data_IF_100814669278
#
_entry.id   IF_100814669278
#
_cell.length_a   1.000
_cell.length_b   1.000
_cell.length_c   1.000
_cell.angle_alpha   90.00
_cell.angle_beta   90.00
_cell.angle_gamma   90.00
#
_symmetry.space_group_name_H-M   'P 1'
#
loop_
_entity.id
_entity.type
_entity.pdbx_description
1 polymer ?
#
# COMPACT_ATOMS: atom_id res chain seq x y z
N UNK A 1 4.45 2.46 -34.06
CA UNK A 1 4.97 3.15 -33.03
C UNK A 1 4.52 3.10 -32.29
N UNK A 2 5.20 3.03 -31.10
CA UNK A 2 4.52 3.10 -30.04
C UNK A 2 3.93 4.22 -29.19
N UNK A 3 2.58 4.27 -28.69
CA UNK A 3 1.46 5.85 -28.61
C UNK A 3 2.35 6.39 -27.28
N UNK A 4 2.57 7.81 -27.89
CA UNK A 4 2.75 8.42 -26.59
C UNK A 4 2.24 7.98 -25.33
N UNK A 5 2.90 7.92 -24.13
CA UNK A 5 2.88 8.51 -22.89
C UNK A 5 2.80 9.44 -22.40
N UNK A 6 1.16 9.59 -22.22
CA UNK A 6 0.57 10.94 -22.10
C UNK A 6 -0.35 10.78 -20.45
N UNK A 7 0.74 11.30 -19.68
CA UNK A 7 0.04 10.44 -18.10
C UNK A 7 -0.31 11.71 -16.97
N UNK A 8 -1.95 11.22 -16.53
CA UNK A 8 -2.39 12.34 -15.50
C UNK A 8 -2.54 12.46 -13.89
N UNK A 9 -1.20 13.13 -13.33
CA UNK A 9 -1.23 12.77 -12.17
C UNK A 9 -1.98 13.79 -10.95
N UNK A 10 -3.57 12.70 -10.79
CA UNK A 10 -4.05 13.67 -9.84
C UNK A 10 -3.76 13.62 -8.66
N UNK A 11 -3.82 14.78 -7.69
CA UNK A 11 -2.78 14.94 -6.85
C UNK A 11 -0.84 15.33 -6.39
N UNK A 12 -0.55 15.45 -7.26
CA UNK A 12 0.67 15.31 -7.67
C UNK A 12 1.31 16.11 -6.48
N UNK A 13 1.15 16.82 -6.26
CA UNK A 13 1.67 17.56 -4.63
C UNK A 13 1.71 16.68 -3.74
N UNK A 14 0.70 15.66 -3.22
CA UNK A 14 0.41 15.14 -2.15
C UNK A 14 1.70 14.57 -1.96
N UNK A 15 2.16 13.61 -0.99
CA UNK A 15 3.19 12.56 -0.19
C UNK A 15 3.24 11.67 -1.02
N UNK A 16 2.14 10.87 -1.94
CA UNK A 16 2.03 10.24 -2.10
C UNK A 16 2.52 10.61 -3.84
N UNK A 17 1.54 11.15 -4.28
CA UNK A 17 2.01 12.10 -5.85
C UNK A 17 3.53 12.26 -5.90
N UNK A 18 3.87 12.78 -5.14
CA UNK A 18 5.84 13.51 -5.05
C UNK A 18 6.09 11.92 -4.82
N UNK A 19 6.32 10.79 -4.14
CA UNK A 19 6.48 9.46 -4.27
C UNK A 19 6.70 8.85 -5.50
N UNK A 20 4.96 8.96 -6.46
CA UNK A 20 5.38 8.32 -7.86
C UNK A 20 6.29 8.83 -8.48
N UNK A 21 5.92 10.12 -8.57
CA UNK A 21 7.09 11.13 -9.43
C UNK A 21 8.47 10.26 -9.08
N UNK A 22 9.04 10.56 -8.70
CA UNK A 22 10.49 9.94 -7.72
C UNK A 22 10.77 8.67 -8.02
N UNK A 23 9.42 7.84 -8.20
CA UNK A 23 9.48 6.44 -8.37
C UNK A 23 10.17 6.31 -10.03
N UNK A 24 8.74 6.92 -11.03
CA UNK A 24 8.94 6.80 -12.34
C UNK A 24 10.38 8.01 -12.71
N UNK A 25 10.27 8.73 -12.13
CA UNK A 25 12.18 9.41 -12.38
C UNK A 25 13.41 8.15 -12.31
N UNK A 26 13.51 7.52 -10.68
CA UNK A 26 14.56 6.84 -10.59
C UNK A 26 14.42 5.61 -11.27
N UNK A 27 13.00 4.86 -12.04
CA UNK A 27 13.10 3.46 -12.60
C UNK A 27 13.43 4.40 -14.20
N UNK A 28 12.93 5.42 -14.65
CA UNK A 28 13.92 5.89 -16.33
C UNK A 28 12.69 5.71 -16.93
N UNK A 29 11.58 5.95 -16.59
CA UNK A 29 9.79 5.77 -16.90
C UNK A 29 9.75 6.94 -17.78
N UNK A 30 10.27 6.97 -19.47
CA UNK A 30 9.60 8.31 -20.36
C UNK A 30 7.88 8.24 -20.09
N UNK A 31 8.02 9.44 -19.89
CA UNK A 31 6.62 10.40 -19.93
C UNK A 31 6.36 11.15 -21.10
N UNK A 32 5.84 10.87 -22.19
CA UNK A 32 5.71 12.06 -23.15
C UNK A 32 5.21 13.07 -22.40
N UNK A 33 4.24 13.25 -22.14
CA UNK A 33 3.51 14.39 -21.32
C UNK A 33 3.19 13.77 -20.30
N UNK A 34 3.11 14.70 -18.97
CA UNK A 34 3.06 15.27 -17.78
C UNK A 34 1.78 15.84 -17.52
N UNK A 35 0.59 15.61 -17.08
CA UNK A 35 0.11 16.42 -16.40
C UNK A 35 -0.51 16.54 -15.32
N UNK A 36 -0.05 17.20 -14.02
CA UNK A 36 -0.13 17.09 -12.76
C UNK A 36 -1.46 18.12 -12.52
N UNK A 37 -2.21 17.17 -11.92
CA UNK A 37 -3.78 17.80 -11.48
C UNK A 37 -3.89 17.71 -10.10
N UNK A 38 -4.84 18.74 -9.54
CA UNK A 38 -5.59 19.11 -8.49
C UNK A 38 -6.31 20.24 -8.16
N UNK A 39 -6.97 20.30 -6.96
CA UNK A 39 -8.17 21.29 -6.65
C UNK A 39 -7.59 22.31 -6.01
N UNK A 40 -6.78 22.19 -4.32
CA UNK A 40 -6.43 23.40 -3.68
C UNK A 40 -5.15 23.25 -4.11
N UNK A 41 -4.36 23.50 -4.74
CA UNK A 41 -2.94 23.72 -5.15
C UNK A 41 -2.90 23.53 -6.15
N UNK A 42 -3.94 23.87 -7.32
CA UNK A 42 -3.78 24.66 -8.66
C UNK A 42 -3.05 25.83 -8.85
N UNK A 43 -2.08 26.00 -9.73
CA UNK A 43 -1.09 27.03 -9.94
C UNK A 43 0.38 26.74 -9.50
N UNK A 44 0.11 25.62 -8.53
CA UNK A 44 1.64 25.63 -7.83
C UNK A 44 2.21 24.61 -8.72
N UNK A 45 4.25 24.89 -8.77
CA UNK A 45 4.79 24.52 -9.45
C UNK A 45 5.03 22.96 -8.80
N UNK A 46 5.08 22.13 -9.36
CA UNK A 46 6.47 20.48 -9.04
C UNK A 46 7.06 20.69 -10.61
N UNK A 47 8.36 19.38 -9.96
CA UNK A 47 9.58 19.56 -10.96
C UNK A 47 9.75 18.15 -11.26
N UNK A 48 10.00 18.08 -11.99
CA UNK A 48 9.77 16.18 -13.18
C UNK A 48 10.80 16.16 -14.04
N UNK A 49 11.64 15.44 -13.79
CA UNK A 49 12.63 14.88 -15.19
C UNK A 49 13.90 16.72 -15.37
N UNK A 50 13.80 17.25 -14.66
CA UNK A 50 14.28 18.57 -14.95
C UNK A 50 13.53 19.61 -15.47
N UNK A 51 12.10 19.58 -15.40
CA UNK A 51 11.25 20.41 -15.91
C UNK A 51 10.32 20.71 -15.25
N UNK A 52 9.73 21.92 -14.79
CA UNK A 52 9.21 22.54 -14.29
C UNK A 52 7.33 22.18 -14.62
N UNK A 53 6.64 21.84 -14.31
CA UNK A 53 4.99 21.72 -14.42
C UNK A 53 4.36 22.37 -13.56
N UNK A 54 3.10 22.85 -13.60
CA UNK A 54 2.66 24.05 -13.04
C UNK A 54 1.12 22.72 -13.00
N UNK A 55 0.42 22.81 -11.93
CA UNK A 55 -0.64 21.92 -11.60
C UNK A 55 -1.64 22.51 -11.85
N UNK A 56 -2.63 21.94 -12.65
CA UNK A 56 -3.74 21.98 -13.73
C UNK A 56 -4.78 21.82 -12.34
N UNK A 57 -6.24 22.33 -12.96
CA UNK A 57 -7.35 22.10 -11.96
C UNK A 57 -7.73 21.01 -12.98
N UNK A 58 -7.82 20.01 -12.09
CA UNK A 58 -8.52 18.52 -12.36
C UNK A 58 -10.45 18.88 -12.99
N UNK A 59 -11.27 19.97 -12.64
CA UNK A 59 -12.29 20.21 -12.96
C UNK A 59 -12.59 20.30 -14.16
N UNK A 60 -11.34 21.48 -15.09
CA UNK A 60 -11.62 21.92 -16.20
C UNK A 60 -10.37 20.97 -17.27
N UNK A 61 -9.91 19.83 -16.85
CA UNK A 61 -9.16 19.26 -17.30
C UNK A 61 -9.40 18.13 -18.41
N UNK A 62 -9.47 18.30 -19.94
CA UNK A 62 -10.06 17.07 -20.63
C UNK A 62 -9.48 16.04 -20.16
N UNK A 63 -9.98 14.99 -20.26
CA UNK A 63 -9.43 13.44 -19.95
C UNK A 63 -8.84 12.83 -21.21
N UNK A 64 -9.14 13.46 -22.31
CA UNK A 64 -8.88 12.93 -23.42
C UNK A 64 -7.54 12.69 -23.92
N UNK A 65 -6.82 14.26 -22.92
CA UNK A 65 -5.54 14.28 -22.94
C UNK A 65 -4.07 13.17 -22.61
N UNK A 66 -5.08 12.51 -21.80
CA UNK A 66 -4.19 11.39 -20.97
C UNK A 66 -4.93 10.22 -21.37
N UNK A 67 -3.87 9.16 -21.40
CA UNK A 67 -3.84 7.62 -21.80
C UNK A 67 -3.83 6.86 -20.60
N UNK A 68 -2.98 7.23 -19.73
CA UNK A 68 -2.37 6.87 -17.61
C UNK A 68 -3.05 7.88 -16.81
N UNK A 69 -3.89 7.59 -16.47
CA UNK A 69 -4.10 8.24 -15.14
C UNK A 69 -4.00 7.81 -13.84
N UNK A 70 -3.66 8.34 -13.12
CA UNK A 70 -3.04 7.99 -11.35
C UNK A 70 -4.03 9.23 -10.55
N UNK A 71 -4.65 8.31 -9.37
CA UNK A 71 -5.58 8.93 -8.80
C UNK A 71 -5.29 8.54 -7.23
N UNK A 72 -4.22 9.76 -6.51
CA UNK A 72 -3.37 10.13 -5.19
C UNK A 72 -4.25 10.96 -4.70
N UNK A 73 -5.30 11.25 -4.75
CA UNK A 73 -5.84 12.61 -4.26
C UNK A 73 -6.72 12.04 -3.00
N UNK A 74 -7.03 10.97 -2.90
CA UNK A 74 -8.12 10.69 -1.87
C UNK A 74 -9.79 9.82 -2.25
N UNK A 75 -10.91 9.20 -1.67
CA UNK A 75 -11.76 8.40 -2.34
C UNK A 75 -12.79 9.53 -2.84
N UNK A 76 -13.16 10.84 -2.46
CA UNK A 76 -13.93 11.45 -2.78
C UNK A 76 -13.92 11.84 -4.10
N UNK A 77 -12.45 12.54 -4.36
CA UNK A 77 -11.98 12.93 -5.79
C UNK A 77 -12.31 11.50 -6.84
N UNK A 78 -11.31 10.44 -6.96
CA UNK A 78 -12.10 9.67 -7.38
C UNK A 78 -12.91 9.08 -7.35
N UNK A 79 -13.70 8.71 -6.60
CA UNK A 79 -15.50 8.43 -6.93
C UNK A 79 -16.18 9.80 -7.82
N UNK A 80 -15.74 11.31 -7.74
CA UNK A 80 -16.06 12.23 -8.52
C UNK A 80 -15.79 12.15 -10.17
N UNK A 81 -14.43 11.24 -10.58
CA UNK A 81 -13.51 12.12 -11.41
C UNK A 81 -13.22 10.67 -12.14
N UNK A 82 -12.85 9.60 -11.63
CA UNK A 82 -12.53 8.07 -12.41
C UNK A 82 -12.93 7.76 -13.23
N UNK A 83 -14.10 7.51 -13.25
CA UNK A 83 -14.61 6.72 -14.54
C UNK A 83 -14.82 7.92 -15.43
N UNK A 84 -14.96 9.04 -15.60
CA UNK A 84 -14.95 10.12 -16.55
C UNK A 84 -13.57 9.89 -17.83
N UNK A 85 -12.48 9.60 -16.89
CA UNK A 85 -11.17 9.64 -17.03
C UNK A 85 -10.94 7.57 -18.09
N UNK A 86 -11.99 6.83 -17.82
CA UNK A 86 -12.17 5.47 -18.25
C UNK A 86 -13.09 5.71 -19.67
N UNK A 87 -14.20 6.52 -19.20
CA UNK A 87 -14.99 6.77 -20.56
C UNK A 87 -14.50 7.70 -21.52
N UNK A 88 -13.16 8.42 -21.16
CA UNK A 88 -11.77 9.19 -22.29
C UNK A 88 -11.25 8.57 -23.26
N UNK A 89 -10.83 7.16 -22.33
CA UNK A 89 -9.86 6.25 -23.33
C UNK A 89 -8.53 6.36 -22.40
N UNK A 90 -8.88 7.07 -20.82
CA UNK A 90 -8.00 6.81 -20.11
C UNK A 90 -7.99 5.51 -19.51
N UNK A 91 -6.81 4.30 -19.31
CA UNK A 91 -6.51 3.52 -17.89
C UNK A 91 -6.29 4.17 -16.49
N UNK A 92 -7.20 4.17 -15.70
CA UNK A 92 -6.90 4.56 -14.50
C UNK A 92 -6.40 3.55 -13.32
N UNK A 93 -5.53 4.20 -12.49
CA UNK A 93 -4.95 3.75 -11.41
C UNK A 93 -5.68 4.24 -10.09
N UNK A 94 -6.36 3.79 -9.27
CA UNK A 94 -6.84 4.68 -8.03
C UNK A 94 -5.79 4.02 -6.66
N UNK A 95 -5.46 4.39 -6.45
CA UNK A 95 -5.04 4.15 -4.85
C UNK A 95 -5.62 4.71 -3.65
N UNK A 96 -6.66 5.01 -3.92
CA UNK A 96 -8.03 5.15 -2.85
C UNK A 96 -8.51 3.98 -2.21
N UNK A 97 -9.59 3.81 -1.42
CA UNK A 97 -9.92 2.68 -1.48
C UNK A 97 -11.85 2.81 -2.41
N UNK A 98 -11.91 3.74 -2.38
CA UNK A 98 -13.35 3.85 -3.17
C UNK A 98 -13.72 2.78 -3.98
N UNK A 99 -12.97 2.31 -4.94
CA UNK A 99 -13.49 1.58 -6.08
C UNK A 99 -12.83 -0.20 -5.87
N UNK A 100 -12.47 -0.61 -4.36
CA UNK A 100 -11.39 -1.73 -4.19
C UNK A 100 -12.46 -3.15 -4.33
N UNK A 101 -13.91 -2.72 -3.58
CA UNK A 101 -14.35 -3.54 -3.17
C UNK A 101 -15.70 -3.62 -4.37
N UNK A 102 -15.43 -3.30 -5.80
CA UNK A 102 -16.61 -3.30 -6.70
C UNK A 102 -16.03 -4.26 -7.80
N UNK A 103 -17.03 -5.68 -7.45
CA UNK A 103 -16.59 -6.96 -7.82
C UNK A 103 -15.86 -6.51 -9.56
N UNK A 104 -16.72 -5.92 -10.91
CA UNK A 104 -15.95 -5.60 -11.60
C UNK A 104 -14.77 -4.47 -12.03
N UNK A 105 -14.41 -3.97 -10.91
CA UNK A 105 -12.99 -3.40 -10.77
C UNK A 105 -11.76 -4.03 -9.99
N UNK A 106 -10.93 -4.72 -10.96
CA UNK A 106 -10.10 -5.52 -10.12
C UNK A 106 -8.98 -4.76 -9.12
N UNK A 107 -8.61 -5.15 -8.77
CA UNK A 107 -8.02 -4.95 -7.49
C UNK A 107 -6.05 -5.73 -7.38
N UNK A 108 -5.17 -4.68 -7.72
CA UNK A 108 -3.86 -5.17 -8.33
C UNK A 108 -3.32 -4.82 -7.63
N UNK A 109 -1.89 -6.22 -7.37
CA UNK A 109 -0.80 -6.39 -6.92
C UNK A 109 -0.10 -7.27 -8.06
N UNK A 110 0.54 -6.20 -9.25
CA UNK A 110 1.38 -7.24 -10.09
C UNK A 110 2.09 -7.94 -9.95
N UNK A 111 3.03 -7.93 -8.79
CA UNK A 111 3.56 -9.29 -8.59
C UNK A 111 2.54 -10.42 -8.05
N UNK A 112 1.64 -10.41 -7.63
CA UNK A 112 0.57 -11.19 -7.51
C UNK A 112 -0.40 -12.03 -8.54
N UNK A 113 -1.39 -10.81 -8.76
CA UNK A 113 -1.98 -11.26 -9.71
C UNK A 113 -2.18 -10.00 -11.35
N UNK A 114 -0.89 -9.85 -11.62
CA UNK A 114 -0.43 -8.94 -12.77
C UNK A 114 -1.21 -8.95 -14.34
N UNK A 115 -0.99 -10.63 -14.10
CA UNK A 115 -1.70 -11.39 -15.13
C UNK A 115 -3.26 -10.61 -15.76
N UNK A 116 -3.89 -10.49 -14.92
CA UNK A 116 -5.05 -9.62 -15.01
C UNK A 116 -5.14 -8.90 -16.27
N UNK A 117 -3.96 -7.68 -15.73
CA UNK A 117 -3.38 -6.56 -16.84
C UNK A 117 -3.10 -7.27 -18.12
N UNK A 118 -2.75 -8.30 -18.52
CA UNK A 118 -2.00 -8.70 -19.95
C UNK A 118 -3.76 -8.63 -20.20
N UNK A 119 -4.85 -9.37 -19.96
CA UNK A 119 -6.17 -9.66 -20.29
C UNK A 119 -6.90 -8.55 -20.79
N UNK A 120 -6.92 -6.90 -20.29
CA UNK A 120 -7.25 -5.73 -20.27
C UNK A 120 -6.88 -5.82 -22.13
N UNK A 121 -8.39 -5.07 -22.70
CA UNK A 121 -8.39 -5.31 -24.34
C UNK A 121 -8.96 -3.33 -24.27
N UNK A 122 -9.31 -3.48 -23.51
CA UNK A 122 -10.09 -1.67 -22.99
C UNK A 122 -9.14 -0.82 -21.81
N UNK A 123 -9.33 0.36 -22.25
CA UNK A 123 -9.03 1.28 -21.02
C UNK A 123 -10.39 1.18 -19.76
N UNK A 124 -9.75 0.65 -18.47
CA UNK A 124 -10.21 -0.16 -17.38
C UNK A 124 -9.57 0.81 -16.27
N UNK A 125 -10.52 1.23 -15.19
CA UNK A 125 -10.09 1.53 -13.75
C UNK A 125 -9.48 0.56 -12.89
N UNK A 126 -8.66 0.10 -12.51
CA UNK A 126 -7.59 -0.57 -11.66
C UNK A 126 -7.40 -0.06 -10.07
N UNK A 127 -8.33 -1.10 -9.39
CA UNK A 127 -7.61 -0.24 -7.78
C UNK A 127 -6.46 -0.83 -7.29
N UNK A 128 -5.81 -0.10 -6.54
CA UNK A 128 -4.62 -0.28 -5.99
C UNK A 128 -4.70 -0.74 -4.66
N UNK A 129 -4.49 -1.50 -3.83
CA UNK A 129 -4.72 -2.27 -2.65
C UNK A 129 -4.33 -1.38 -1.26
N UNK A 130 -4.60 -1.47 -0.33
CA UNK A 130 -4.12 -0.67 0.91
C UNK A 130 -2.11 -1.44 1.08
N UNK A 131 -1.56 -0.49 2.00
CA UNK A 131 -0.62 -0.57 2.29
C UNK A 131 -0.02 -2.10 2.52
N UNK A 132 -0.84 -2.13 3.73
CA UNK A 132 -0.69 -3.46 4.60
C UNK A 132 -0.90 -4.39 3.67
N UNK A 133 -1.83 -4.78 2.89
CA UNK A 133 -2.56 -5.71 2.28
C UNK A 133 -1.44 -5.84 1.46
N UNK A 134 -0.85 -4.80 0.70
CA UNK A 134 0.19 -5.14 -0.32
C UNK A 134 1.45 -5.98 0.19
N UNK A 135 2.10 -5.41 1.06
CA UNK A 135 2.96 -6.24 1.97
C UNK A 135 2.86 -7.32 2.44
N UNK A 136 1.93 -7.76 2.82
CA UNK A 136 1.15 -8.80 3.62
C UNK A 136 1.02 -10.37 2.44
N UNK A 137 0.62 -9.63 1.16
CA UNK A 137 0.29 -10.64 0.13
C UNK A 137 1.24 -11.27 -0.41
N UNK A 138 2.00 -10.00 -0.60
CA UNK A 138 3.47 -10.47 -1.27
C UNK A 138 4.37 -11.92 -0.38
N UNK A 139 3.91 -11.47 0.43
CA UNK A 139 5.01 -12.78 1.47
C UNK A 139 4.11 -14.27 1.19
N UNK A 140 2.51 -14.29 1.74
CA UNK A 140 1.48 -15.01 1.78
C UNK A 140 1.47 -15.53 0.12
N UNK A 141 1.07 -15.07 -0.91
CA UNK A 141 1.05 -15.72 -1.64
C UNK A 141 2.29 -17.22 -2.32
N UNK A 142 3.32 -16.74 -2.48
CA UNK A 142 3.66 -18.41 -2.54
C UNK A 142 3.87 -19.44 -1.15
N UNK A 143 3.13 -18.96 -0.32
CA UNK A 143 3.12 -20.06 0.93
C UNK A 143 1.70 -20.50 0.66
N UNK A 144 0.91 -19.84 -0.07
CA UNK A 144 -0.62 -19.78 -0.05
C UNK A 144 -0.55 -21.25 -1.13
N UNK A 145 0.07 -20.86 -2.18
CA UNK A 145 0.14 -21.92 -3.38
C UNK A 145 0.78 -23.16 -3.10
N UNK A 146 2.01 -23.10 -2.13
CA UNK A 146 2.67 -23.69 -2.00
C UNK A 146 1.98 -25.24 -0.86
N UNK A 147 1.31 -24.48 0.03
CA UNK A 147 0.95 -25.13 1.61
C UNK A 147 -0.68 -24.91 1.45
N UNK A 148 -1.61 -23.93 1.11
CA UNK A 148 -2.90 -23.73 1.23
C UNK A 148 -2.82 -23.36 2.87
N UNK A 149 -3.38 -21.75 2.72
CA UNK A 149 -3.43 -20.97 4.18
C UNK A 149 -4.91 -21.09 4.52
N UNK A 150 -5.36 -21.57 4.97
CA UNK A 150 -7.08 -21.74 5.96
C UNK A 150 -7.34 -20.10 6.86
N UNK A 151 -6.35 -19.67 7.32
CA UNK A 151 -6.73 -18.81 8.32
C UNK A 151 -5.38 -17.88 8.82
N UNK A 152 -5.57 -16.51 8.72
CA UNK A 152 -4.74 -15.89 8.99
C UNK A 152 -5.03 -14.67 10.31
N UNK A 153 -4.12 -14.70 11.65
CA UNK A 153 -4.59 -13.38 12.58
C UNK A 153 -3.14 -12.88 12.31
N UNK A 154 -2.95 -11.18 11.87
CA UNK A 154 -2.37 -10.49 11.55
C UNK A 154 -2.29 -9.13 12.69
N UNK A 155 -1.56 -8.87 13.24
CA UNK A 155 -1.33 -7.39 14.34
C UNK A 155 0.05 -6.32 13.38
N UNK A 156 -0.77 -5.38 12.78
CA UNK A 156 -0.14 -4.02 12.20
C UNK A 156 0.60 -3.36 13.51
N UNK A 157 1.61 -3.14 12.97
CA UNK A 157 2.56 -2.03 13.69
C UNK A 157 2.56 -0.82 12.37
N UNK A 158 1.62 0.22 12.26
CA UNK A 158 1.56 1.26 11.15
C UNK A 158 2.58 2.48 11.93
N UNK A 159 3.42 2.70 10.74
CA UNK A 159 3.89 4.07 10.61
C UNK A 159 2.78 5.42 10.95
N UNK A 160 3.60 6.75 11.06
CA UNK A 160 2.42 7.62 11.08
C UNK A 160 2.30 8.18 9.24
N UNK A 161 3.57 8.06 8.45
CA UNK A 161 3.72 8.09 7.10
C UNK A 161 1.94 7.88 6.54
N UNK A 162 1.39 6.51 7.23
CA UNK A 162 0.22 6.43 6.43
C UNK A 162 -0.38 7.19 6.59
N UNK A 163 -1.29 7.63 7.27
CA UNK A 163 -1.71 9.11 7.97
C UNK A 163 -1.58 10.03 6.99
N UNK A 164 -0.81 10.45 6.71
CA UNK A 164 0.04 11.60 5.94
C UNK A 164 0.94 12.87 6.68
N UNK A 165 1.35 13.55 6.00
CA UNK A 165 2.99 14.92 6.20
C UNK A 165 1.99 15.29 7.38
N UNK A 166 0.75 15.68 8.09
CA UNK A 166 0.73 16.12 9.45
C UNK A 166 0.59 15.26 10.76
N UNK A 167 0.56 14.21 10.32
CA UNK A 167 0.92 12.69 11.18
C UNK A 167 2.38 12.90 11.41
N UNK A 168 3.27 12.75 10.26
CA UNK A 168 4.56 12.54 10.56
C UNK A 168 5.26 13.95 11.58
N UNK A 169 4.33 15.37 11.15
CA UNK A 169 4.90 16.40 11.94
C UNK A 169 4.19 15.96 13.47
N UNK A 170 3.37 16.01 13.55
CA UNK A 170 2.81 15.57 15.07
C UNK A 170 3.84 14.98 16.03
N UNK A 171 4.20 13.34 15.05
CA UNK A 171 5.18 12.44 16.11
C UNK A 171 6.45 13.19 16.30
N UNK A 172 6.65 14.30 15.09
CA UNK A 172 8.01 14.98 15.33
C UNK A 172 8.15 15.88 16.58
N UNK A 173 7.28 16.93 16.43
CA UNK A 173 6.29 17.83 17.70
C UNK A 173 6.70 17.33 18.88
N UNK A 174 5.93 16.34 18.90
CA UNK A 174 5.49 15.42 20.10
C UNK A 174 7.02 14.96 20.78
N UNK A 175 7.80 14.60 19.90
CA UNK A 175 9.16 14.02 20.56
C UNK A 175 10.65 14.58 20.48
N UNK A 176 10.21 16.02 19.80
CA UNK A 176 11.29 16.77 20.41
C UNK A 176 10.91 18.53 21.14
N UNK A 177 9.76 18.76 20.98
CA UNK A 177 8.93 19.82 21.85
C UNK A 177 8.82 19.41 23.07
N UNK A 178 9.47 19.30 24.04
CA UNK A 178 8.81 18.78 24.98
C UNK A 178 7.92 19.70 26.05
N UNK A 179 7.37 20.71 25.52
CA UNK A 179 6.52 21.43 26.19
C UNK A 179 4.78 21.89 25.62
N UNK A 180 4.56 20.83 24.68
CA UNK A 180 2.49 20.60 24.76
C UNK A 180 2.52 19.12 23.49
N UNK A 181 2.40 18.04 24.60
CA UNK A 181 1.92 17.18 23.98
C UNK A 181 0.44 17.36 23.20
N UNK A 182 0.32 17.87 22.38
CA UNK A 182 -0.87 18.36 21.65
C UNK A 182 -1.29 17.38 20.71
N UNK A 183 -2.08 16.75 20.61
CA UNK A 183 -2.69 15.73 19.46
C UNK A 183 -3.84 16.65 18.50
N UNK A 184 -3.50 16.57 17.42
CA UNK A 184 -4.16 17.39 16.62
C UNK A 184 -4.71 15.94 15.28
N UNK A 185 -4.04 14.89 14.94
CA UNK A 185 -4.20 13.98 13.85
C UNK A 185 -4.93 12.93 14.45
N UNK A 186 -4.21 12.51 15.65
CA UNK A 186 -5.01 11.69 16.44
C UNK A 186 -5.58 11.48 18.27
N UNK A 187 -6.26 10.89 17.96
CA UNK A 187 -7.32 11.13 19.35
C UNK A 187 -6.83 11.16 21.02
N UNK A 188 -5.14 10.70 20.49
CA UNK A 188 -4.30 10.32 21.47
C UNK A 188 -2.86 10.64 20.92
N UNK A 189 -1.83 11.16 22.11
CA UNK A 189 -0.66 11.72 21.75
C UNK A 189 0.37 9.83 21.52
N UNK A 190 0.89 10.48 20.37
CA UNK A 190 1.59 9.05 19.40
C UNK A 190 2.68 8.92 20.00
N UNK A 191 3.45 9.91 20.25
CA UNK A 191 4.86 9.66 21.02
C UNK A 191 4.80 8.64 22.25
N UNK A 192 6.24 7.80 21.95
CA UNK A 192 6.44 6.68 23.03
C UNK A 192 4.61 6.33 23.52
N UNK A 193 3.58 6.00 22.36
CA UNK A 193 2.60 5.51 22.56
C UNK A 193 1.92 4.26 21.58
N UNK A 194 1.61 3.57 22.20
CA UNK A 194 0.86 2.47 21.02
C UNK A 194 -0.89 2.66 20.32
N UNK A 195 -1.38 3.11 19.18
CA UNK A 195 -3.01 3.84 19.42
C UNK A 195 -3.53 2.44 18.90
N UNK A 196 -4.34 1.35 19.44
CA UNK A 196 -5.25 0.43 18.97
C UNK A 196 -6.21 1.20 17.82
N UNK A 197 -5.99 2.08 17.00
CA UNK A 197 -7.04 2.50 16.30
C UNK A 197 -6.30 2.87 14.89
N UNK A 198 -6.29 2.28 13.29
CA UNK A 198 -5.45 2.91 12.49
C UNK A 198 -7.47 3.12 11.63
N UNK A 199 -7.33 4.15 10.56
CA UNK A 199 -9.23 4.82 10.40
C UNK A 199 -10.27 4.72 11.38
N UNK A 200 -11.18 4.95 10.93
CA UNK A 200 -12.75 5.08 11.56
C UNK A 200 -12.94 3.84 12.42
N UNK A 201 -13.86 3.40 13.16
CA UNK A 201 -14.77 2.47 13.76
C UNK A 201 -15.69 2.35 12.66
N UNK A 202 -16.43 1.04 12.16
CA UNK A 202 -17.29 0.58 11.81
C UNK A 202 -18.31 0.14 12.79
N UNK A 203 -19.32 -0.67 12.38
CA UNK A 203 -20.41 -0.84 13.10
C UNK A 203 -20.44 -2.57 14.17
N UNK A 204 -19.63 -2.86 13.66
CA UNK A 204 -18.99 -4.23 13.69
C UNK A 204 -17.81 -4.12 14.87
N UNK A 205 -17.37 -2.60 15.38
CA UNK A 205 -16.31 -2.65 16.44
C UNK A 205 -14.68 -3.18 15.86
N UNK A 206 -14.45 -3.03 14.41
CA UNK A 206 -13.59 -3.18 13.44
C UNK A 206 -13.29 -1.60 13.06
N UNK A 207 -11.93 -1.31 13.09
CA UNK A 207 -11.53 -0.36 12.29
C UNK A 207 -11.94 -0.90 10.71
N UNK A 208 -11.87 0.28 10.17
CA UNK A 208 -11.91 0.03 8.55
C UNK A 208 -11.08 -0.23 7.51
N UNK A 209 -9.43 -0.10 8.95
CA UNK A 209 -8.19 -0.90 8.01
C UNK A 209 -8.05 -2.34 8.70
N UNK A 210 -8.72 -2.66 9.70
CA UNK A 210 -8.73 -3.87 9.68
C UNK A 210 -9.33 -5.04 8.58
N UNK A 211 -10.63 -3.88 8.41
CA UNK A 211 -11.69 -4.85 7.41
C UNK A 211 -10.74 -4.99 5.95
N UNK A 212 -10.07 -3.77 5.43
CA UNK A 212 -9.40 -3.95 4.34
C UNK A 212 -8.50 -5.24 4.46
N UNK A 213 -7.93 -5.06 5.52
CA UNK A 213 -6.95 -6.57 5.44
C UNK A 213 -7.88 -7.87 5.20
N UNK A 214 -9.20 -7.71 5.77
CA UNK A 214 -10.04 -9.31 5.33
C UNK A 214 -10.64 -8.98 3.94
N UNK A 215 -10.91 -7.60 3.21
CA UNK A 215 -11.87 -7.87 2.70
C UNK A 215 -10.73 -8.16 0.87
N UNK A 216 -9.39 -7.40 1.30
CA UNK A 216 -8.29 -7.54 0.52
C UNK A 216 -8.01 -8.56 0.12
N UNK A 217 -7.63 -9.50 1.21
CA UNK A 217 -7.07 -10.22 1.08
C UNK A 217 -7.43 -11.68 0.59
N UNK A 218 -9.05 -11.59 0.86
CA UNK A 218 -9.96 -12.21 -0.19
C UNK A 218 -10.23 -12.46 -1.42
N UNK A 219 -10.41 -10.85 -1.66
CA UNK A 219 -10.25 -10.90 -3.18
C UNK A 219 -9.14 -10.68 -4.07
N UNK A 220 -8.05 -10.99 -3.62
CA UNK A 220 -6.79 -10.83 -4.17
C UNK A 220 -6.03 -12.44 -3.91
N UNK A 221 -6.29 -12.97 -2.94
CA UNK A 221 -5.75 -14.26 -2.81
C UNK A 221 -6.88 -15.54 -2.80
N UNK A 222 -7.55 -15.46 -2.17
CA UNK A 222 -8.40 -16.67 -2.06
C UNK A 222 -9.77 -16.28 -0.79
N UNK A 223 -10.81 -16.04 -1.26
CA UNK A 223 -12.19 -16.10 -0.52
C UNK A 223 -12.36 -17.15 0.19
N UNK A 224 -11.48 -18.06 0.65
CA UNK A 224 -11.70 -19.20 1.72
C UNK A 224 -10.76 -19.23 2.60
N UNK A 225 -10.00 -17.75 2.99
CA UNK A 225 -9.11 -17.98 3.85
C UNK A 225 -9.87 -16.94 5.07
N UNK A 226 -9.72 -17.96 6.41
CA UNK A 226 -10.37 -16.63 7.50
C UNK A 226 -9.70 -15.56 7.57
N UNK A 227 -9.97 -14.40 7.85
CA UNK A 227 -8.92 -13.40 8.10
C UNK A 227 -9.31 -12.84 9.49
N UNK A 228 -8.41 -12.54 10.59
CA UNK A 228 -8.49 -11.72 11.62
C UNK A 228 -7.23 -10.98 11.31
N UNK A 229 -7.75 -9.61 11.71
CA UNK A 229 -7.23 -8.86 12.11
C UNK A 229 -7.22 -7.29 13.06
N UNK A 230 -6.15 -7.06 13.70
CA UNK A 230 -5.75 -5.83 14.15
C UNK A 230 -4.73 -4.79 13.62
N UNK A 231 -4.96 -3.69 13.91
CA UNK A 231 -4.34 -2.56 13.71
C UNK A 231 -3.97 -1.57 14.43
N UNK A 232 -2.80 -1.24 14.77
CA UNK A 232 -2.20 -0.44 15.49
C UNK A 232 -1.43 0.40 14.99
N UNK A 233 -1.10 2.33 15.45
CA UNK A 233 -0.57 2.72 15.25
C UNK A 233 0.64 3.17 15.68
N UNK A 234 1.82 3.27 15.48
CA UNK A 234 2.91 3.05 16.02
C UNK A 234 3.96 4.27 16.26
N UNK A 235 4.93 5.36 17.27
CA UNK A 235 5.79 6.18 16.95
C UNK A 235 6.93 5.30 15.88
N UNK A 236 6.73 5.23 14.42
CA UNK A 236 7.64 5.13 13.59
C UNK A 236 7.34 6.19 12.60
N UNK A 237 7.87 6.80 11.91
CA UNK A 237 8.01 7.64 10.54
C UNK A 237 7.31 6.62 9.67
N UNK A 238 8.69 6.22 9.27
CA UNK A 238 7.75 5.03 7.73
C UNK A 238 8.61 3.88 7.70
N UNK A 239 7.97 2.65 6.92
CA UNK A 239 7.30 1.28 6.97
C UNK A 239 6.46 1.21 7.88
N UNK A 240 5.76 -0.32 7.73
CA UNK A 240 5.11 -0.71 8.60
C UNK A 240 5.55 -1.76 8.81
N UNK A 241 5.05 -3.06 9.91
CA UNK A 241 5.52 -3.82 10.36
C UNK A 241 4.46 -4.91 10.90
N UNK A 242 4.24 -5.88 10.34
CA UNK A 242 3.04 -6.56 10.66
C UNK A 242 3.46 -8.04 11.26
N UNK A 243 3.06 -8.69 12.44
CA UNK A 243 3.05 -9.71 13.02
C UNK A 243 2.33 -10.89 12.68
N UNK A 244 2.34 -11.91 11.74
CA UNK A 244 1.24 -12.57 10.71
C UNK A 244 1.28 -13.76 11.86
N UNK A 245 0.25 -14.57 11.74
CA UNK A 245 0.05 -15.80 13.10
C UNK A 245 -0.62 -16.68 11.74
N UNK A 246 -0.62 -17.58 10.93
CA UNK A 246 -0.70 -18.28 9.79
C UNK A 246 -1.25 -19.72 9.83
N UNK A 247 -2.86 -20.86 9.77
CA UNK A 247 -2.51 -21.88 9.99
C UNK A 247 -2.37 -22.16 8.12
N UNK A 248 -1.83 -23.77 8.04
CA UNK A 248 -1.95 -24.28 6.66
C UNK A 248 -2.53 -25.21 6.86
N UNK A 249 -2.64 -25.62 5.18
CA UNK A 249 -3.40 -27.31 5.27
C UNK A 249 -2.29 -28.42 5.24
N UNK A 250 -1.33 -28.25 4.26
CA UNK A 250 -0.34 -28.84 4.65
C UNK A 250 0.78 -28.50 5.28
N UNK A 251 1.79 -29.45 5.87
CA UNK A 251 2.97 -29.22 6.71
C UNK A 251 4.10 -28.73 6.42
N UNK A 252 4.59 -27.53 6.92
CA UNK A 252 5.69 -27.30 6.61
C UNK A 252 6.36 -26.75 7.47
N UNK A 253 7.55 -27.02 7.34
CA UNK A 253 9.15 -26.69 8.46
C UNK A 253 9.17 -24.92 8.43
N UNK A 254 10.39 -24.53 9.23
CA UNK A 254 10.89 -23.36 8.99
C UNK A 254 11.34 -22.89 7.81
N UNK A 255 12.33 -24.35 7.54
CA UNK A 255 12.80 -23.82 6.28
C UNK A 255 12.08 -24.20 4.81
N UNK A 256 11.16 -24.98 4.83
CA UNK A 256 9.94 -25.07 3.56
C UNK A 256 9.32 -23.51 3.80
N UNK A 257 8.98 -22.99 4.55
CA UNK A 257 8.25 -21.69 4.48
C UNK A 257 9.50 -20.53 4.09
N UNK A 258 10.45 -20.53 4.26
CA UNK A 258 11.78 -19.88 4.17
C UNK A 258 11.72 -19.97 2.39
N UNK A 259 12.14 -20.86 2.33
CA UNK A 259 12.48 -21.49 0.79
C UNK A 259 10.86 -21.00 -0.33
N UNK A 260 9.98 -21.07 0.92
CA UNK A 260 8.59 -20.76 -0.03
C UNK A 260 8.71 -18.98 -0.80
N UNK A 261 9.40 -18.22 0.58
CA UNK A 261 9.18 -17.15 -0.15
C UNK A 261 10.45 -16.43 -0.42
N UNK A 262 11.52 -17.34 -0.47
CA UNK A 262 12.61 -16.80 -0.81
C UNK A 262 12.98 -16.81 -2.82
N UNK A 263 13.12 -15.78 -3.19
CA UNK A 263 13.34 -15.22 -4.50
C UNK A 263 11.71 -15.13 -5.27
N UNK A 264 11.05 -14.63 -4.17
CA UNK A 264 10.06 -13.89 -5.34
C UNK A 264 10.19 -12.52 -4.95
N UNK A 265 9.91 -11.86 -6.47
CA UNK A 265 10.86 -10.67 -6.97
C UNK A 265 9.98 -10.02 -5.45
N UNK A 266 10.47 -8.83 -5.13
CA UNK A 266 10.41 -7.89 -4.09
C UNK A 266 10.20 -7.99 -2.78
N UNK A 267 10.61 -9.23 -2.35
CA UNK A 267 10.82 -9.80 -1.32
C UNK A 267 11.99 -10.53 -0.55
N UNK A 268 12.47 -9.44 0.58
CA UNK A 268 14.00 -9.76 0.59
C UNK A 268 13.94 -11.00 2.73
N UNK A 269 14.34 -11.95 2.05
CA UNK A 269 14.03 -12.74 3.59
C UNK A 269 15.71 -12.40 4.92
N UNK A 270 15.52 -11.63 5.84
CA UNK A 270 16.28 -11.92 6.98
C UNK A 270 16.02 -12.27 8.21
N UNK A 271 16.50 -13.47 8.03
CA UNK A 271 16.03 -13.89 9.40
C UNK A 271 16.81 -15.05 10.22
N UNK A 272 18.10 -14.52 10.49
CA UNK A 272 19.11 -15.42 11.22
C UNK A 272 19.32 -14.55 13.16
N UNK A 273 18.39 -15.87 13.46
CA UNK A 273 18.41 -15.46 15.03
C UNK A 273 19.78 -15.92 16.11
N UNK A 274 20.29 -15.92 15.35
CA UNK A 274 21.99 -16.31 15.89
C UNK A 274 22.78 -15.18 15.86
N UNK A 275 22.71 -14.36 14.60
CA UNK A 275 22.85 -13.42 14.63
C UNK A 275 22.68 -11.71 14.81
N UNK A 276 21.13 -12.26 15.32
CA UNK A 276 20.13 -11.12 15.55
C UNK A 276 19.96 -10.73 14.24
N UNK A 277 19.79 -11.18 13.06
CA UNK A 277 19.27 -10.72 11.98
C UNK A 277 17.66 -10.89 12.14
N UNK A 278 16.90 -10.13 12.02
CA UNK A 278 15.66 -9.30 11.73
C UNK A 278 15.16 -7.99 11.08
N UNK A 279 14.32 -7.65 10.16
CA UNK A 279 13.91 -6.41 9.99
C UNK A 279 13.60 -5.57 10.59
N UNK A 280 13.52 -4.45 10.23
CA UNK A 280 12.82 -3.35 11.32
C UNK A 280 12.55 -2.31 10.29
N UNK A 281 11.13 -1.60 10.63
CA UNK A 281 10.68 -0.64 9.30
C UNK A 281 11.76 0.56 9.44
N UNK A 282 12.60 0.70 10.17
CA UNK A 282 13.89 1.84 10.42
C UNK A 282 14.76 1.58 10.02
N UNK A 283 15.48 0.58 9.46
CA UNK A 283 17.05 0.39 8.83
C UNK A 283 16.77 -0.24 7.51
N UNK A 284 15.84 -1.58 7.17
CA UNK A 284 15.22 -1.83 5.77
C UNK A 284 14.47 -1.25 5.37
N UNK A 285 13.36 -0.84 5.59
CA UNK A 285 12.10 -1.17 5.02
C UNK A 285 12.17 1.09 4.25
N UNK A 286 12.85 1.60 5.25
CA UNK A 286 12.78 3.00 4.79
C UNK A 286 13.60 3.03 3.75
N UNK A 287 12.71 3.96 2.59
CA UNK A 287 13.22 3.82 1.08
C UNK A 287 13.75 2.88 0.40
N UNK A 288 13.28 1.69 1.14
CA UNK A 288 13.33 0.47 0.23
C UNK A 288 12.05 0.10 -0.82
N UNK A 289 12.18 -0.40 -2.01
CA UNK A 289 11.15 -1.28 -3.02
C UNK A 289 10.77 -2.44 -2.66
N UNK A 290 11.83 -3.25 -1.33
CA UNK A 290 11.43 -4.72 -1.11
C UNK A 290 10.17 -4.86 -0.26
N UNK A 291 9.85 -5.71 0.00
CA UNK A 291 8.93 -6.49 1.45
C UNK A 291 9.93 -7.02 1.95
N UNK A 292 10.49 -6.83 3.69
CA UNK A 292 11.28 -7.46 4.55
C UNK A 292 10.57 -8.62 5.16
N UNK A 293 11.19 -10.15 4.98
CA UNK A 293 10.35 -11.00 5.74
C UNK A 293 11.34 -11.73 6.79
N UNK A 294 11.04 -11.87 8.33
CA UNK A 294 11.79 -12.29 8.97
C UNK A 294 11.31 -13.15 10.61
N UNK A 295 11.69 -13.96 10.79
CA UNK A 295 11.02 -14.37 12.84
C UNK A 295 10.22 -15.50 12.09
N UNK A 296 10.57 -15.83 11.03
CA UNK A 296 10.06 -17.14 10.46
C UNK A 296 9.63 -18.59 11.46
N UNK A 297 9.07 -18.21 12.20
CA UNK A 297 8.58 -20.10 13.07
C UNK A 297 7.77 -20.74 12.99
N UNK A 298 7.76 -22.09 12.83
CA UNK A 298 6.95 -22.76 12.51
C UNK A 298 6.94 -24.11 13.86
N UNK A 299 5.47 -24.26 13.95
CA UNK A 299 5.14 -25.23 15.40
C UNK A 299 4.68 -26.54 15.39
N UNK A 300 5.32 -27.47 15.56
CA UNK A 300 4.83 -28.85 15.54
C UNK A 300 3.02 -29.05 15.90
N UNK A 301 2.82 -28.28 15.88
CA UNK A 301 1.26 -28.35 16.11
C UNK A 301 -0.24 -27.82 14.78
N UNK A 302 -0.31 -28.75 14.25
CA UNK A 302 -1.02 -28.88 13.04
C UNK A 302 -0.47 -27.78 11.88
N UNK A 303 0.45 -27.02 11.56
CA UNK A 303 0.29 -26.53 10.56
C UNK A 303 0.53 -24.85 10.92
N UNK A 304 0.81 -24.67 11.92
CA UNK A 304 0.95 -23.05 12.57
C UNK A 304 2.11 -22.86 12.17
N UNK A 305 2.17 -21.59 11.85
CA UNK A 305 3.25 -20.65 11.25
C UNK A 305 3.08 -18.91 11.72
N UNK A 306 4.69 -18.41 12.45
CA UNK A 306 4.63 -17.51 12.86
C UNK A 306 5.04 -16.17 12.11
N UNK A 307 5.22 -15.29 11.47
CA UNK A 307 6.07 -14.70 10.53
C UNK A 307 6.36 -13.06 10.95
N UNK A 308 7.25 -12.27 10.56
CA UNK A 308 7.09 -10.86 10.91
C UNK A 308 7.68 -10.51 9.90
N UNK A 309 6.32 -9.30 9.08
CA UNK A 309 6.80 -8.77 7.99
C UNK A 309 6.84 -7.53 7.67
#
# INVERSE_FOLDING_TARGET
>A
MDKPLNMALVGASGVVGQKILQLLQKKDIKIDNLFPLGKSTVGQTISFQNKDYIIGDLDSFDPKEANITIFSAGGSVAKKHAKKFVESGSYVIDLSSEFRYEDDIPLIIPEINGDILENLKEPTLIANPNCSTSQLLMVLKPIHERYGIEFLNIATYQAVSGTGKEAVEELRSQTYDNDSIESKVYPKPIAFNVIPQCDIFLDNAFTKEEMKLVWETKKILDPKIDVQATCARVPVFNGHSEAVFLKISNKASREDIIEAVQGTEGVSVMDNPDSLEYPTPYEQANDSEDVYVGRIRSQDIQGLSLIHI
#
